data_IF_831464158540
#
_entry.id   IF_831464158540
#
_cell.length_a   1.000
_cell.length_b   1.000
_cell.length_c   1.000
_cell.angle_alpha   90.00
_cell.angle_beta   90.00
_cell.angle_gamma   90.00
#
_symmetry.space_group_name_H-M   'P 1'
#
loop_
_entity.id
_entity.type
_entity.pdbx_description
1 polymer ?
#
# COMPACT_ATOMS: atom_id res chain seq x y z
N UNK A 1 39.07 27.97 2.75
CA UNK A 1 38.14 26.76 3.26
C UNK A 1 37.19 26.88 4.32
N UNK A 2 36.06 26.19 3.92
CA UNK A 2 34.60 26.13 5.37
C UNK A 2 33.26 26.99 4.25
N UNK A 3 32.29 26.75 4.30
CA UNK A 3 31.15 25.40 4.73
C UNK A 3 30.76 24.57 4.17
N UNK A 4 32.11 23.66 3.71
CA UNK A 4 31.44 22.27 2.78
C UNK A 4 31.23 21.16 3.68
N UNK A 5 31.96 21.06 5.22
CA UNK A 5 31.77 20.62 6.33
C UNK A 5 30.28 20.56 6.68
N UNK A 6 29.67 21.57 6.97
CA UNK A 6 28.42 21.85 7.61
C UNK A 6 27.53 21.02 6.30
N UNK A 7 27.38 21.71 5.22
CA UNK A 7 26.52 21.39 3.90
C UNK A 7 26.60 19.94 3.66
N UNK A 8 27.60 19.27 4.01
CA UNK A 8 27.75 17.50 3.23
C UNK A 8 26.98 16.85 4.64
N UNK A 9 27.06 17.03 6.25
CA UNK A 9 27.02 16.86 7.06
C UNK A 9 24.92 16.82 7.16
N UNK A 10 24.87 17.85 6.46
CA UNK A 10 23.03 18.13 6.66
C UNK A 10 22.51 17.24 5.34
N UNK A 11 23.78 17.01 4.08
CA UNK A 11 23.26 15.98 2.95
C UNK A 11 23.63 14.51 3.33
N UNK A 12 23.97 14.65 3.95
CA UNK A 12 24.45 13.12 4.75
C UNK A 12 23.26 12.40 5.77
N UNK A 13 23.25 13.79 6.92
CA UNK A 13 21.92 13.75 7.61
C UNK A 13 20.72 13.11 7.13
N UNK A 14 20.60 14.13 5.95
CA UNK A 14 19.64 13.95 5.11
C UNK A 14 19.08 12.67 4.47
N UNK A 15 20.15 11.92 4.16
CA UNK A 15 20.36 10.56 3.63
C UNK A 15 20.15 9.55 4.23
N UNK A 16 20.75 9.90 5.78
CA UNK A 16 20.44 8.76 6.94
C UNK A 16 19.08 9.06 7.53
N UNK A 17 18.09 10.23 7.44
CA UNK A 17 16.85 10.21 7.96
C UNK A 17 16.19 9.01 6.45
N UNK A 18 16.37 7.55 7.34
CA UNK A 18 15.53 6.35 7.03
C UNK A 18 14.62 6.67 7.36
N UNK A 19 13.36 7.42 5.80
CA UNK A 19 12.12 7.19 6.47
C UNK A 19 11.72 5.79 6.58
N UNK A 20 11.57 5.36 7.50
CA UNK A 20 11.18 4.14 8.33
C UNK A 20 9.67 4.42 8.30
N UNK A 21 9.25 3.51 8.08
CA UNK A 21 7.46 3.20 7.57
C UNK A 21 7.23 4.57 8.07
N UNK A 22 6.41 5.59 7.38
CA UNK A 22 5.76 6.73 7.55
C UNK A 22 4.58 6.07 8.69
N UNK A 23 4.48 6.39 9.51
CA UNK A 23 2.37 5.91 10.00
C UNK A 23 2.24 5.70 9.08
N UNK A 24 2.16 6.61 8.08
CA UNK A 24 0.82 5.89 6.49
C UNK A 24 1.31 5.19 6.15
N UNK A 25 2.03 4.06 5.83
CA UNK A 25 2.54 3.25 5.81
C UNK A 25 2.32 1.81 6.33
N UNK A 26 1.81 2.08 7.85
CA UNK A 26 1.73 1.43 8.54
C UNK A 26 -0.01 1.08 8.92
N UNK A 27 -0.64 2.15 8.58
CA UNK A 27 -1.97 2.46 8.55
C UNK A 27 -2.25 1.85 6.95
N UNK A 28 -1.56 2.04 6.00
CA UNK A 28 -2.05 1.40 4.68
C UNK A 28 -2.17 0.06 5.12
N UNK A 29 -1.05 -0.94 5.71
CA UNK A 29 -0.86 -2.01 5.68
C UNK A 29 -2.38 -2.48 6.63
N UNK A 30 -2.31 -1.88 7.83
CA UNK A 30 -3.90 -1.95 8.27
C UNK A 30 -4.89 -2.05 7.67
N UNK A 31 -4.89 -1.11 7.07
CA UNK A 31 -6.45 -0.93 5.78
C UNK A 31 -6.71 -2.15 5.15
N UNK A 32 -6.12 -2.94 5.07
CA UNK A 32 -6.13 -4.06 4.24
C UNK A 32 -7.12 -5.48 4.54
N UNK A 33 -8.02 -4.83 4.72
CA UNK A 33 -9.22 -5.87 5.73
C UNK A 33 -10.24 -6.87 4.35
N UNK A 34 -9.73 -6.76 3.38
CA UNK A 34 -10.92 -7.37 2.54
C UNK A 34 -10.43 -8.02 1.75
N UNK A 35 -10.56 -9.43 1.65
CA UNK A 35 -9.41 -10.47 1.15
C UNK A 35 -10.27 -11.11 -0.25
N UNK A 36 -9.62 -11.30 -1.21
CA UNK A 36 -10.35 -12.11 -2.53
C UNK A 36 -10.60 -13.82 -1.90
N UNK A 37 -11.23 -14.59 -2.30
CA UNK A 37 -11.44 -15.74 -1.58
C UNK A 37 -10.85 -16.93 -2.80
N UNK A 38 -10.80 -16.34 -3.85
CA UNK A 38 -10.48 -17.21 -5.15
C UNK A 38 -8.67 -17.16 -4.83
N UNK A 39 -8.28 -15.86 -5.04
CA UNK A 39 -6.69 -15.62 -5.11
C UNK A 39 -5.80 -15.16 -3.84
N UNK A 40 -6.65 -15.05 -2.71
CA UNK A 40 -5.99 -14.64 -1.70
C UNK A 40 -5.72 -13.07 -1.45
N UNK A 41 -5.58 -12.65 -2.28
CA UNK A 41 -5.25 -11.07 -2.86
C UNK A 41 -6.13 -10.05 -1.76
N UNK A 42 -5.29 -9.40 -1.09
CA UNK A 42 -5.65 -8.50 0.13
C UNK A 42 -6.11 -7.09 -0.82
N UNK A 43 -7.04 -6.31 -0.26
CA UNK A 43 -7.59 -4.98 -0.61
C UNK A 43 -7.48 -4.19 0.55
N UNK A 44 -7.57 -2.95 -0.04
CA UNK A 44 -8.13 -2.31 0.99
C UNK A 44 -9.49 -1.32 1.50
N UNK A 45 -9.50 -1.55 2.71
CA UNK A 45 -11.09 -1.67 3.33
C UNK A 45 -12.00 -0.28 2.09
N UNK A 46 -11.37 0.68 2.05
CA UNK A 46 -11.46 1.55 1.58
C UNK A 46 -12.04 1.45 -0.32
N UNK A 47 -11.10 0.26 -0.80
CA UNK A 47 -11.66 -0.12 -2.22
C UNK A 47 -13.28 -0.64 -2.54
N UNK A 48 -14.04 0.87 -3.51
CA UNK A 48 -15.16 0.59 -4.33
C UNK A 48 -15.49 -0.92 -4.38
N UNK A 49 -16.71 -0.94 -4.63
CA UNK A 49 -17.29 -2.13 -5.17
C UNK A 49 -16.96 -2.21 -6.75
N UNK A 50 -16.96 -1.41 -7.51
CA UNK A 50 -16.70 -1.48 -8.69
C UNK A 50 -15.59 -1.53 -9.27
N UNK A 51 -14.32 -1.42 -8.26
CA UNK A 51 -13.24 -1.71 -7.86
C UNK A 51 -12.80 -3.22 -8.15
N UNK A 52 -13.44 -4.18 -6.83
CA UNK A 52 -13.55 -5.44 -6.59
C UNK A 52 -14.27 -6.31 -7.17
N UNK A 53 -15.65 -5.69 -8.21
CA UNK A 53 -16.28 -6.21 -9.40
C UNK A 53 -15.13 -6.12 -10.47
N UNK A 54 -14.74 -5.40 -10.99
CA UNK A 54 -13.29 -5.42 -11.81
C UNK A 54 -12.44 -6.55 -11.51
N UNK A 55 -11.84 -6.56 -10.53
CA UNK A 55 -10.87 -7.46 -10.16
C UNK A 55 -11.92 -9.03 -10.10
N UNK A 56 -13.09 -9.62 -9.54
CA UNK A 56 -13.58 -10.76 -10.04
C UNK A 56 -13.75 -10.57 -11.59
N UNK A 57 -14.17 -9.85 -12.66
CA UNK A 57 -14.73 -9.65 -13.69
C UNK A 57 -13.16 -10.38 -14.53
N UNK A 58 -12.25 -9.92 -14.09
CA UNK A 58 -11.03 -9.37 -14.97
C UNK A 58 -10.03 -10.61 -14.65
N UNK A 59 -9.65 -10.89 -13.40
CA UNK A 59 -8.87 -11.95 -13.18
C UNK A 59 -9.92 -13.62 -12.85
N UNK A 60 -10.49 -13.42 -12.68
CA UNK A 60 -11.54 -14.35 -12.17
C UNK A 60 -12.46 -14.92 -13.28
N UNK A 61 -12.94 -13.88 -14.46
CA UNK A 61 -14.03 -13.89 -15.14
C UNK A 61 -15.66 -14.65 -14.06
N UNK A 62 -15.54 -14.24 -12.79
CA UNK A 62 -16.41 -14.15 -12.15
C UNK A 62 -17.58 -13.04 -11.61
N UNK A 63 -18.75 -13.16 -10.79
CA UNK A 63 -19.24 -11.74 -10.27
C UNK A 63 -18.33 -11.81 -8.76
N UNK A 64 -18.69 -10.43 -8.28
CA UNK A 64 -18.16 -10.01 -7.27
C UNK A 64 -18.32 -10.98 -6.11
N UNK A 65 -19.66 -11.25 -6.30
CA UNK A 65 -20.55 -12.23 -4.56
C UNK A 65 -19.74 -13.60 -4.97
N UNK A 66 -19.11 -14.21 -6.06
CA UNK A 66 -18.09 -15.48 -6.31
C UNK A 66 -16.57 -15.12 -5.87
N UNK A 67 -16.22 -13.91 -5.43
CA UNK A 67 -15.06 -13.44 -5.41
C UNK A 67 -14.71 -13.22 -3.61
N UNK A 68 -16.14 -12.40 -3.25
CA UNK A 68 -15.81 -11.29 -2.15
C UNK A 68 -17.18 -11.38 -1.04
N UNK A 69 -18.36 -12.36 -1.49
CA UNK A 69 -19.21 -12.67 -0.85
C UNK A 69 -18.06 -13.62 0.08
N UNK A 70 -18.14 -13.52 1.73
CA UNK A 70 -17.87 -14.15 2.63
C UNK A 70 -18.66 -15.74 2.75
#
# INVERSE_FOLDING_TARGET
>A
MGNGAKAQQKRDRKKDEKKGPTSQLKTNAAAKTIKCKTCFQDFQSTTNREGLEAHAQNKHNKKYDDCFAS
#
